data_IF_949612549234
#
_entry.id   IF_949612549234
#
_cell.length_a   1.000
_cell.length_b   1.000
_cell.length_c   1.000
_cell.angle_alpha   90.00
_cell.angle_beta   90.00
_cell.angle_gamma   90.00
#
_symmetry.space_group_name_H-M   'P 1'
#
loop_
_entity.id
_entity.type
_entity.pdbx_description
1 polymer ?
#
# COMPACT_ATOMS: atom_id res chain seq x y z
N UNK A 1 -28.58 30.22 25.73
CA UNK A 1 -29.54 29.05 24.97
C UNK A 1 -28.76 29.06 23.74
N UNK A 2 -28.57 27.58 23.61
CA UNK A 2 -29.10 26.54 22.82
C UNK A 2 -28.84 26.83 21.50
N UNK A 3 -27.78 26.15 20.64
CA UNK A 3 -28.36 24.82 20.44
C UNK A 3 -26.96 23.95 20.17
N UNK A 4 -27.56 22.99 20.41
CA UNK A 4 -27.20 21.56 20.40
C UNK A 4 -27.22 21.25 19.11
N UNK A 5 -26.19 21.21 18.02
CA UNK A 5 -25.94 20.02 16.97
C UNK A 5 -25.93 18.82 16.97
N UNK A 6 -27.35 18.04 16.43
CA UNK A 6 -27.29 16.65 16.58
C UNK A 6 -26.71 15.27 16.05
N UNK A 7 -26.71 14.88 16.84
CA UNK A 7 -25.89 13.50 16.65
C UNK A 7 -26.73 12.80 15.35
N UNK A 8 -26.22 12.51 14.46
CA UNK A 8 -27.35 11.77 13.22
C UNK A 8 -26.13 10.07 12.94
N UNK A 9 -25.76 9.54 14.05
CA UNK A 9 -25.90 8.27 13.69
C UNK A 9 -26.56 7.66 12.64
N UNK A 10 -26.00 7.67 11.49
CA UNK A 10 -26.83 6.99 10.56
C UNK A 10 -26.60 5.49 10.54
N UNK A 11 -27.56 4.45 11.14
CA UNK A 11 -27.59 2.73 11.39
C UNK A 11 -27.20 2.28 10.23
N UNK A 12 -26.32 1.92 10.00
CA UNK A 12 -25.22 0.74 8.63
C UNK A 12 -25.98 -0.61 9.12
N UNK A 13 -27.36 -0.91 9.02
CA UNK A 13 -27.78 -2.61 8.54
C UNK A 13 -27.50 -2.82 7.16
N UNK A 14 -27.77 -3.46 6.68
CA UNK A 14 -27.39 -5.33 7.04
C UNK A 14 -26.78 -6.07 6.12
N UNK A 15 -26.18 -7.15 6.86
CA UNK A 15 -25.55 -8.59 6.06
C UNK A 15 -25.99 -9.19 4.75
N UNK A 16 -25.21 -9.58 3.96
CA UNK A 16 -25.58 -10.78 2.94
C UNK A 16 -24.34 -11.70 3.48
N UNK A 17 -24.59 -12.89 4.44
CA UNK A 17 -23.49 -13.90 4.48
C UNK A 17 -24.16 -14.89 2.94
N UNK A 18 -23.22 -14.81 1.38
CA UNK A 18 -23.29 -15.94 0.54
C UNK A 18 -22.15 -17.25 0.87
N UNK A 19 -22.87 -17.76 1.59
CA UNK A 19 -22.22 -19.20 1.71
C UNK A 19 -22.37 -19.85 0.73
N UNK A 20 -21.40 -20.24 -0.35
CA UNK A 20 -21.43 -20.96 -1.39
C UNK A 20 -21.29 -22.23 -1.32
N UNK A 21 -22.13 -23.40 -0.89
CA UNK A 21 -21.73 -24.91 -0.63
C UNK A 21 -22.04 -25.37 -1.89
N UNK A 22 -21.05 -25.90 -3.03
CA UNK A 22 -21.58 -26.57 -4.33
C UNK A 22 -20.76 -28.33 -3.93
N UNK A 23 -21.86 -28.95 -3.31
CA UNK A 23 -21.70 -30.42 -3.41
C UNK A 23 -21.77 -31.37 -4.61
N UNK A 24 -20.54 -31.77 -4.56
CA UNK A 24 -21.07 -33.05 -6.11
C UNK A 24 -20.22 -34.38 -5.45
N UNK A 25 -20.87 -35.31 -5.23
CA UNK A 25 -20.65 -36.47 -4.76
C UNK A 25 -20.18 -37.44 -5.76
N UNK A 26 -18.94 -38.69 -5.24
CA UNK A 26 -19.04 -39.82 -5.86
C UNK A 26 -18.35 -40.89 -5.42
N UNK A 27 -19.52 -41.48 -4.89
CA UNK A 27 -19.51 -43.03 -4.13
C UNK A 27 -18.49 -43.51 -5.01
N UNK A 28 -17.48 -44.13 -3.96
CA UNK A 28 -16.92 -46.17 -4.35
C UNK A 28 -16.48 -46.71 -3.13
N UNK A 29 -16.52 -47.61 -3.18
CA UNK A 29 -16.45 -48.02 -1.54
C UNK A 29 -15.05 -48.81 -0.90
N UNK A 30 -15.72 -49.03 0.10
CA UNK A 30 -14.59 -49.21 1.19
C UNK A 30 -13.68 -50.43 1.10
N UNK A 31 -12.32 -50.72 0.21
CA UNK A 31 -11.46 -51.79 0.65
C UNK A 31 -10.70 -50.95 2.16
N UNK A 32 -11.49 -52.00 3.07
CA UNK A 32 -10.53 -51.63 4.06
C UNK A 32 -9.08 -52.24 4.55
N UNK A 33 -8.11 -52.49 3.75
CA UNK A 33 -6.97 -52.70 4.02
C UNK A 33 -6.12 -51.12 5.09
N UNK A 34 -6.70 -51.25 6.22
CA UNK A 34 -5.91 -50.47 7.08
C UNK A 34 -4.13 -50.16 7.16
N UNK A 35 -4.05 -49.31 6.38
CA UNK A 35 -2.32 -48.74 6.63
C UNK A 35 -2.26 -48.43 7.69
N UNK A 36 -0.98 -48.93 8.17
CA UNK A 36 -0.83 -48.39 10.00
C UNK A 36 -0.74 -46.93 10.09
N UNK A 37 -1.25 -46.18 10.54
CA UNK A 37 -1.88 -45.03 11.08
C UNK A 37 -0.20 -44.29 11.58
N UNK A 38 0.55 -44.14 10.94
CA UNK A 38 2.41 -42.94 11.33
C UNK A 38 1.48 -41.56 11.70
N UNK A 39 1.47 -41.98 12.67
CA UNK A 39 1.29 -40.14 13.38
C UNK A 39 2.76 -39.59 13.61
N UNK A 40 2.71 -38.62 12.34
CA UNK A 40 4.22 -37.81 12.57
C UNK A 40 3.66 -36.45 13.35
N UNK A 41 4.45 -37.05 14.62
CA UNK A 41 5.01 -36.12 15.09
C UNK A 41 5.02 -34.68 15.06
N UNK A 42 3.89 -33.59 14.51
CA UNK A 42 4.33 -32.40 14.33
C UNK A 42 5.09 -31.72 15.27
N UNK A 43 6.26 -31.12 14.61
CA UNK A 43 7.22 -30.96 15.49
C UNK A 43 7.30 -29.36 15.35
N UNK A 44 6.41 -28.74 16.45
CA UNK A 44 5.86 -27.42 16.78
C UNK A 44 7.43 -26.85 16.66
N UNK A 45 7.85 -26.05 15.24
CA UNK A 45 8.97 -25.48 15.72
C UNK A 45 8.49 -24.38 15.99
N UNK A 46 9.30 -23.76 17.05
CA UNK A 46 9.03 -22.58 17.87
C UNK A 46 9.71 -21.03 16.52
N UNK A 47 8.58 -21.12 16.23
CA UNK A 47 8.56 -20.10 15.17
C UNK A 47 9.36 -18.29 15.67
N UNK A 48 10.39 -18.58 14.52
CA UNK A 48 11.84 -17.61 14.68
C UNK A 48 10.88 -16.18 14.92
N UNK A 49 10.90 -15.46 15.90
CA UNK A 49 10.44 -13.78 15.79
C UNK A 49 11.21 -13.87 14.64
N UNK A 50 10.00 -12.81 13.83
CA UNK A 50 10.58 -12.32 11.86
C UNK A 50 11.65 -10.88 12.56
N UNK A 51 12.28 -10.58 12.18
CA UNK A 51 13.26 -9.40 12.27
C UNK A 51 12.25 -8.02 11.85
N UNK A 52 12.18 -7.64 12.35
CA UNK A 52 11.24 -5.84 11.90
C UNK A 52 12.81 -4.98 10.85
N UNK A 53 11.47 -5.49 9.33
CA UNK A 53 12.55 -4.38 8.08
C UNK A 53 11.73 -2.99 8.40
N UNK A 54 11.99 -2.02 9.40
CA UNK A 54 11.05 -0.70 8.74
C UNK A 54 11.17 -0.26 7.46
N UNK A 55 12.69 -0.48 6.69
CA UNK A 55 12.61 0.57 5.25
C UNK A 55 11.45 -0.24 4.55
N UNK A 56 10.75 -1.68 4.42
CA UNK A 56 9.98 -1.72 3.41
C UNK A 56 8.29 -1.55 4.21
N UNK A 57 8.45 -1.56 5.32
CA UNK A 57 7.23 -0.23 5.75
C UNK A 57 6.59 0.59 4.41
N UNK A 58 5.06 0.39 4.16
CA UNK A 58 4.64 0.75 2.83
C UNK A 58 4.83 2.40 3.39
N UNK A 59 4.95 3.14 4.63
CA UNK A 59 4.57 4.86 4.92
C UNK A 59 6.30 4.96 4.55
N UNK A 60 7.40 4.34 5.18
CA UNK A 60 8.40 4.55 4.69
C UNK A 60 8.93 4.54 3.15
N UNK A 61 8.65 3.71 2.72
CA UNK A 61 8.34 3.44 0.75
C UNK A 61 8.11 4.58 0.66
N UNK A 62 7.18 4.52 0.59
CA UNK A 62 5.85 6.32 0.19
C UNK A 62 6.89 7.76 0.89
N UNK A 63 7.32 7.78 2.07
CA UNK A 63 7.79 8.70 2.54
C UNK A 63 9.48 8.93 1.44
N UNK A 64 10.36 8.05 1.61
CA UNK A 64 11.05 8.10 0.65
C UNK A 64 11.27 8.57 -0.83
N UNK A 65 10.19 7.72 -1.62
CA UNK A 65 9.68 8.36 -2.90
C UNK A 65 9.34 9.61 -3.23
N UNK A 66 8.48 9.79 -2.42
CA UNK A 66 8.39 11.86 -1.87
C UNK A 66 9.37 12.42 -2.39
N UNK A 67 10.59 11.86 -0.54
CA UNK A 67 11.42 12.54 -0.52
C UNK A 67 12.59 12.35 -2.11
N UNK A 68 12.54 11.67 -2.53
CA UNK A 68 13.79 11.90 -3.87
C UNK A 68 12.87 11.77 -4.98
N UNK A 69 11.39 12.31 -5.10
CA UNK A 69 10.97 12.87 -6.29
C UNK A 69 10.19 12.07 -6.66
N UNK A 70 10.67 10.58 -6.80
CA UNK A 70 9.81 9.55 -7.44
C UNK A 70 8.06 9.55 -7.28
N UNK A 71 7.70 8.75 -8.51
CA UNK A 71 6.04 8.38 -8.46
C UNK A 71 5.79 7.43 -7.41
N UNK A 72 4.92 7.71 -6.82
CA UNK A 72 4.16 6.68 -5.42
C UNK A 72 2.75 6.36 -5.19
N UNK A 73 2.24 5.91 -4.67
CA UNK A 73 1.15 5.32 -4.70
C UNK A 73 0.19 5.70 -3.23
N UNK A 74 -0.38 6.55 -2.97
CA UNK A 74 -0.60 6.81 -1.33
C UNK A 74 -2.14 6.11 -1.32
N UNK A 75 -2.24 6.19 0.26
CA UNK A 75 -3.25 4.89 0.61
C UNK A 75 -4.50 4.97 0.10
N UNK A 76 -5.08 5.61 -0.23
CA UNK A 76 -6.30 6.33 -1.33
C UNK A 76 -6.29 5.27 -2.49
N UNK A 77 -5.29 4.91 -3.05
CA UNK A 77 -4.69 4.23 -4.41
C UNK A 77 -4.65 5.37 -5.48
N UNK A 78 -4.01 6.59 -5.23
CA UNK A 78 -4.39 7.72 -5.86
C UNK A 78 -2.84 7.66 -6.62
N UNK A 79 -2.18 7.63 -7.50
CA UNK A 79 -0.71 7.79 -8.04
C UNK A 79 -0.14 9.50 -8.30
N UNK A 80 0.80 9.54 -7.66
CA UNK A 80 1.77 10.71 -7.55
C UNK A 80 2.80 10.26 -8.65
N UNK A 81 2.75 11.29 -9.59
CA UNK A 81 3.70 11.27 -11.03
C UNK A 81 5.72 11.49 -10.03
N UNK A 82 5.89 11.15 -11.39
CA UNK A 82 7.62 11.64 -10.73
C UNK A 82 7.54 13.15 -10.58
N UNK A 83 8.68 14.06 -9.99
CA UNK A 83 8.73 15.51 -9.76
C UNK A 83 10.08 15.89 -11.23
N UNK A 84 9.33 16.45 -11.54
CA UNK A 84 9.65 17.22 -13.15
C UNK A 84 9.74 19.05 -12.92
N UNK A 85 11.30 19.04 -13.67
CA UNK A 85 11.33 20.22 -13.79
C UNK A 85 10.50 21.59 -14.03
N UNK A 86 9.73 22.22 -13.63
CA UNK A 86 8.74 23.30 -13.99
C UNK A 86 9.20 24.18 -15.13
N UNK A 87 8.49 24.54 -16.21
CA UNK A 87 9.13 25.41 -17.11
C UNK A 87 8.39 26.72 -16.04
N UNK A 88 9.62 27.69 -16.22
CA UNK A 88 9.68 28.98 -15.18
C UNK A 88 10.01 30.42 -15.93
N UNK A 89 8.61 30.94 -16.58
CA UNK A 89 8.33 32.00 -16.82
C UNK A 89 7.97 33.05 -15.79
N UNK A 90 8.84 33.63 -15.12
CA UNK A 90 8.40 34.99 -14.83
C UNK A 90 9.33 35.70 -14.96
N UNK A 91 8.27 37.00 -14.54
CA UNK A 91 9.19 38.54 -14.16
C UNK A 91 10.01 39.31 -12.97
N UNK A 92 11.00 38.56 -12.62
CA UNK A 92 11.79 39.15 -11.47
C UNK A 92 12.68 41.05 -11.73
N UNK A 93 12.46 41.26 -10.81
CA UNK A 93 13.34 42.25 -10.87
C UNK A 93 15.27 42.41 -11.71
N UNK A 94 15.20 40.99 -11.16
CA UNK A 94 16.72 40.55 -10.70
C UNK A 94 17.05 39.44 -12.00
N UNK A 95 15.89 39.40 -13.65
CA UNK A 95 16.44 38.82 -14.73
C UNK A 95 16.75 37.33 -14.42
N UNK A 96 16.28 36.95 -13.52
CA UNK A 96 16.41 35.28 -13.27
C UNK A 96 16.51 34.61 -14.03
N UNK A 97 15.46 34.41 -14.87
CA UNK A 97 15.48 33.74 -16.46
C UNK A 97 16.84 33.65 -17.15
N UNK A 98 17.42 35.00 -16.81
CA UNK A 98 18.55 35.18 -18.31
C UNK A 98 19.95 34.62 -17.05
N UNK A 99 19.76 34.82 -15.93
CA UNK A 99 21.01 34.48 -14.93
C UNK A 99 20.90 32.97 -15.15
N UNK A 100 19.84 31.97 -14.55
CA UNK A 100 19.24 30.85 -14.98
C UNK A 100 19.18 30.18 -15.71
N UNK A 101 19.78 29.63 -16.64
CA UNK A 101 19.18 28.98 -17.76
C UNK A 101 18.67 27.71 -17.47
N UNK A 102 17.58 26.97 -18.20
CA UNK A 102 17.08 26.06 -17.98
C UNK A 102 17.97 24.76 -17.86
N UNK A 103 19.51 24.99 -18.34
CA UNK A 103 20.57 23.91 -18.26
C UNK A 103 20.73 24.05 -17.02
N UNK A 104 21.32 24.94 -15.90
CA UNK A 104 21.56 25.20 -14.76
C UNK A 104 20.57 24.81 -13.72
N UNK A 105 19.13 24.57 -14.17
CA UNK A 105 18.32 24.34 -13.31
C UNK A 105 17.64 22.89 -13.67
N UNK A 106 18.76 22.22 -14.30
CA UNK A 106 18.29 20.98 -14.84
C UNK A 106 19.39 20.06 -13.99
N UNK A 107 20.64 20.68 -13.97
CA UNK A 107 21.96 20.26 -13.01
C UNK A 107 21.41 20.20 -11.74
N UNK A 108 20.81 21.16 -11.32
CA UNK A 108 20.24 21.61 -9.63
C UNK A 108 19.44 20.66 -9.68
N UNK A 109 18.43 20.69 -10.42
CA UNK A 109 17.35 19.47 -10.15
C UNK A 109 17.95 17.92 -10.12
N UNK A 110 19.33 17.83 -10.39
CA UNK A 110 19.34 16.47 -10.66
C UNK A 110 20.78 15.88 -9.55
N UNK A 111 20.86 16.73 -8.86
CA UNK A 111 21.60 16.78 -7.92
C UNK A 111 21.37 16.60 -6.62
N UNK A 112 20.08 16.73 -6.09
CA UNK A 112 19.73 17.02 -4.99
C UNK A 112 18.05 16.84 -5.00
#
# INVERSE_FOLDING_TARGET
MLSRDTDADADYESEDDTTSESSEGTSQEPSNMAKPVHWKVNKKYSGKKKLRNTDEWARNRVKRARNEGKSYVDRKGNVHGHKTVKEYNHTCRYDCNNNINENKRNTIFQDF
#
